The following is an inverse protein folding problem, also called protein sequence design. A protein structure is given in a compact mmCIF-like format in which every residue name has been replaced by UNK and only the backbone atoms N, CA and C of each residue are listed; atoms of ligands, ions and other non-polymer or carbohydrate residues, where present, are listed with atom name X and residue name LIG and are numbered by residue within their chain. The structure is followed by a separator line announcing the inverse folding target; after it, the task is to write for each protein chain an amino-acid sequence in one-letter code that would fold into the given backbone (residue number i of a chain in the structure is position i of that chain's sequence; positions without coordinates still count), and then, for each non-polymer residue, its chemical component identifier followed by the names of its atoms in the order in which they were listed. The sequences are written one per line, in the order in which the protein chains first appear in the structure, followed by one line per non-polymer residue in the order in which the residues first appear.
data_IF_054089751395
#
_entry.id   IF_054089751395
#
_cell.length_a   1.000
_cell.length_b   1.000
_cell.length_c   1.000
_cell.angle_alpha   90.00
_cell.angle_beta   90.00
_cell.angle_gamma   90.00
#
_symmetry.space_group_name_H-M   'P 1'
#
loop_
_entity.id
_entity.type
_entity.pdbx_description
1 polymer ?
#
# COMPACT_ATOMS: atom_id res chain seq x y z
N UNK A 1 25.44 2.47 -7.46
CA UNK A 1 24.62 1.64 -7.25
C UNK A 1 23.45 2.42 -7.80
N UNK A 2 22.50 2.45 -8.76
CA UNK A 2 21.63 2.30 -9.23
C UNK A 2 20.40 2.60 -8.41
N UNK A 3 18.98 3.02 -8.95
CA UNK A 3 17.59 3.02 -8.28
C UNK A 3 17.36 1.32 -8.07
N UNK A 4 17.38 0.74 -9.79
CA UNK A 4 17.25 -0.88 -9.58
C UNK A 4 17.43 -1.62 -8.63
N UNK A 5 19.19 -1.52 -8.33
CA UNK A 5 19.82 -2.09 -7.75
C UNK A 5 19.49 -2.40 -6.16
N UNK A 6 19.38 -1.01 -5.79
CA UNK A 6 19.02 -0.64 -4.76
C UNK A 6 17.53 -1.04 -4.01
N UNK A 7 16.35 -0.69 -4.86
CA UNK A 7 15.36 -1.38 -5.39
C UNK A 7 15.59 -2.83 -4.80
N UNK A 8 16.00 -4.08 -5.39
CA UNK A 8 16.28 -5.35 -4.87
C UNK A 8 16.96 -5.40 -3.75
N UNK A 9 17.60 -4.78 -3.01
CA UNK A 9 18.35 -4.58 -1.85
C UNK A 9 17.04 -4.62 -0.86
N UNK A 10 16.96 -3.46 -1.03
CA UNK A 10 15.55 -3.10 -0.57
C UNK A 10 14.31 -4.17 0.25
N UNK A 11 13.53 -4.60 -1.17
CA UNK A 11 12.89 -6.00 -0.98
C UNK A 11 13.35 -6.83 -0.09
N UNK A 12 14.73 -7.22 -0.40
CA UNK A 12 15.52 -8.58 0.20
C UNK A 12 15.34 -8.05 1.95
N UNK A 13 15.64 -6.81 2.86
CA UNK A 13 15.68 -6.34 3.82
C UNK A 13 14.80 -6.28 4.55
N UNK A 14 13.15 -5.71 3.57
CA UNK A 14 11.72 -5.71 4.05
C UNK A 14 11.25 -7.21 4.43
N UNK A 15 11.67 -8.44 3.89
CA UNK A 15 11.86 -9.68 3.85
C UNK A 15 12.07 -10.22 4.91
N UNK A 16 13.40 -9.79 5.32
CA UNK A 16 14.12 -10.49 6.46
C UNK A 16 13.39 -9.74 7.89
N UNK A 17 13.65 -8.20 7.90
CA UNK A 17 12.85 -7.80 8.35
C UNK A 17 11.31 -8.25 9.22
N UNK A 18 10.91 -8.51 8.22
CA UNK A 18 9.31 -9.50 7.88
C UNK A 18 9.68 -10.50 8.79
N UNK A 19 10.33 -11.70 8.24
CA UNK A 19 11.07 -12.86 8.87
C UNK A 19 11.06 -12.81 10.83
N UNK A 20 11.72 -11.60 10.81
CA UNK A 20 12.25 -11.38 12.10
C UNK A 20 10.77 -11.16 13.38
N UNK A 21 9.75 -10.13 12.58
CA UNK A 21 8.74 -9.94 12.94
C UNK A 21 7.62 -10.89 13.11
N UNK A 22 7.94 -12.01 12.03
CA UNK A 22 6.27 -12.51 12.30
C UNK A 22 5.61 -12.06 11.34
N UNK A 23 5.95 -11.51 10.42
CA UNK A 23 5.14 -11.10 9.42
C UNK A 23 5.45 -10.43 7.71
N UNK A 24 4.39 -10.92 7.14
CA UNK A 24 4.24 -10.81 5.37
C UNK A 24 4.43 -9.77 5.05
N UNK A 25 5.44 -9.26 4.04
CA UNK A 25 5.27 -7.79 3.13
C UNK A 25 4.60 -8.19 1.91
N UNK A 26 3.84 -7.30 1.43
CA UNK A 26 3.27 -7.05 -0.09
C UNK A 26 3.68 -5.90 -0.20
N UNK A 27 4.84 -5.39 -1.31
CA UNK A 27 5.57 -4.35 -1.52
C UNK A 27 4.89 -3.61 -2.89
N UNK A 28 4.34 -2.95 -3.40
CA UNK A 28 3.72 -2.06 -4.32
C UNK A 28 5.00 -1.56 -5.08
N UNK A 29 4.87 -1.74 -6.33
CA UNK A 29 5.70 -1.29 -7.49
C UNK A 29 5.73 0.35 -7.60
N UNK A 30 5.75 1.24 -6.96
CA UNK A 30 5.78 2.31 -6.91
C UNK A 30 6.73 3.53 -6.73
N UNK A 31 7.15 3.96 -8.16
CA UNK A 31 8.67 4.82 -7.91
C UNK A 31 8.47 5.86 -6.29
N UNK A 32 10.20 5.46 -5.79
CA UNK A 32 10.21 6.15 -4.40
C UNK A 32 10.34 7.70 -4.58
N UNK A 33 9.30 8.63 -4.14
CA UNK A 33 8.95 10.50 -4.81
C UNK A 33 8.12 10.59 -5.92
N UNK A 34 7.64 9.55 -6.14
CA UNK A 34 6.87 9.49 -7.25
C UNK A 34 5.05 9.15 -6.96
N UNK A 35 4.93 8.93 -5.59
CA UNK A 35 3.61 8.41 -5.33
C UNK A 35 2.86 9.25 -5.71
N UNK A 36 1.77 9.05 -6.64
CA UNK A 36 0.09 10.18 -6.86
C UNK A 36 -0.70 9.73 -6.37
N UNK A 37 -1.82 10.46 -5.82
CA UNK A 37 -3.15 9.34 -5.31
C UNK A 37 -3.71 9.35 -6.43
N UNK A 38 -3.78 8.69 -7.51
CA UNK A 38 -4.61 8.31 -8.21
C UNK A 38 -6.11 7.30 -8.04
N UNK A 39 -6.76 7.03 -8.54
CA UNK A 39 -7.59 6.34 -8.72
C UNK A 39 -7.16 4.79 -8.93
N UNK A 40 -6.23 4.50 -9.95
CA UNK A 40 -4.86 3.26 -10.15
C UNK A 40 -4.73 2.63 -9.12
N UNK A 41 -4.28 3.63 -7.89
CA UNK A 41 -3.03 3.60 -6.80
C UNK A 41 -4.26 3.25 -5.34
N UNK A 42 -5.31 3.79 -5.72
CA UNK A 42 -6.03 3.67 -4.60
C UNK A 42 -7.13 1.96 -5.30
N UNK A 43 -7.35 1.51 -6.06
CA UNK A 43 -7.93 0.27 -6.67
C UNK A 43 -6.73 -1.03 -6.49
N UNK A 44 -5.76 -0.50 -6.04
CA UNK A 44 -4.43 -1.13 -5.85
C UNK A 44 -4.62 -1.54 -3.98
N UNK A 45 -4.72 -0.26 -3.59
CA UNK A 45 -4.70 -0.74 -1.64
C UNK A 45 -5.97 -1.17 -2.04
N UNK A 46 -7.21 -1.11 -2.20
CA UNK A 46 -8.56 -1.41 -1.67
C UNK A 46 -8.46 -3.27 -1.99
N UNK A 47 -7.75 -3.51 -3.42
CA UNK A 47 -7.19 -5.25 -3.91
C UNK A 47 -6.31 -5.71 -2.44
N UNK A 48 -5.53 -5.24 -2.49
CA UNK A 48 -4.38 -5.79 -1.16
C UNK A 48 -5.80 -6.20 0.03
N UNK A 49 -6.16 -4.36 0.82
CA UNK A 49 -7.08 -4.52 2.02
C UNK A 49 -8.28 -5.94 1.67
N UNK A 50 -8.61 -6.33 0.65
CA UNK A 50 -9.43 -7.09 0.26
C UNK A 50 -9.03 -8.53 0.25
N UNK A 51 -7.86 -8.76 -0.34
CA UNK A 51 -6.99 -9.84 -0.26
C UNK A 51 -6.33 -10.56 1.29
N UNK A 52 -6.19 -9.57 2.14
CA UNK A 52 -5.95 -9.22 2.93
C UNK A 52 -7.17 -10.07 4.85
N UNK A 53 -8.08 -9.61 4.08
CA UNK A 53 -9.60 -9.77 5.00
C UNK A 53 -9.10 -8.78 6.31
N UNK A 54 -8.83 -7.28 5.96
CA UNK A 54 -7.97 -6.94 6.87
C UNK A 54 -8.90 -6.37 8.39
N UNK A 55 -9.41 -6.61 9.10
CA UNK A 55 -10.32 -6.00 9.76
C UNK A 55 -10.10 -4.17 10.89
N UNK A 56 -8.06 -4.55 10.67
CA UNK A 56 -7.56 -3.29 10.68
C UNK A 56 -6.78 -2.57 9.87
N UNK A 57 -6.52 -1.68 9.35
CA UNK A 57 -5.62 -0.61 8.28
C UNK A 57 -4.94 0.73 9.20
N UNK A 58 -3.68 0.24 9.54
CA UNK A 58 -3.03 1.84 9.30
C UNK A 58 -2.19 2.44 8.89
N UNK A 59 -2.41 3.49 8.84
CA UNK A 59 -1.69 4.21 7.66
C UNK A 59 -1.09 5.46 8.49
N UNK A 60 0.18 6.25 7.79
CA UNK A 60 1.00 7.77 7.89
C UNK A 60 -0.33 8.73 7.78
N UNK A 61 -0.38 9.52 8.97
CA UNK A 61 -0.79 10.64 8.95
C UNK A 61 -1.02 11.70 7.60
N UNK A 62 -1.93 12.25 7.05
CA UNK A 62 -1.95 12.71 5.85
C UNK A 62 -1.29 14.34 5.83
N UNK A 63 -0.75 14.89 6.59
CA UNK A 63 -0.41 15.86 7.39
C UNK A 63 1.25 15.83 7.54
N UNK A 64 2.19 15.38 6.49
CA UNK A 64 3.70 14.78 6.63
C UNK A 64 4.70 15.14 5.87
N UNK A 65 5.93 16.14 6.28
CA UNK A 65 6.38 16.43 5.04
C UNK A 65 6.72 15.99 4.14
N UNK A 66 6.64 14.81 3.62
CA UNK A 66 6.97 13.77 2.95
C UNK A 66 6.21 13.56 1.77
N UNK A 67 5.63 13.56 1.25
CA UNK A 67 4.45 13.83 0.13
C UNK A 67 4.35 11.78 0.01
N UNK A 68 5.06 11.19 -0.53
CA UNK A 68 4.88 9.69 -0.57
C UNK A 68 3.91 9.32 0.37
N UNK A 69 4.38 9.92 2.09
CA UNK A 69 3.38 9.15 3.69
C UNK A 69 2.47 9.73 3.50
N UNK A 70 2.28 11.50 3.23
CA UNK A 70 0.93 12.26 2.99
C UNK A 70 -0.36 11.38 1.71
N UNK A 71 0.57 10.84 0.78
CA UNK A 71 -0.39 10.37 -0.22
C UNK A 71 -0.41 8.87 0.26
N UNK A 72 0.52 7.92 0.91
CA UNK A 72 -0.33 6.88 1.40
C UNK A 72 -1.09 6.89 2.09
N UNK A 73 -1.26 8.16 3.64
CA UNK A 73 -2.27 8.58 4.03
C UNK A 73 -3.67 8.87 2.88
N UNK A 74 -3.52 9.53 2.62
CA UNK A 74 -4.54 10.06 1.75
C UNK A 74 -5.62 8.48 0.94
N UNK A 75 -4.56 8.09 0.15
CA UNK A 75 -4.75 6.58 -0.73
C UNK A 75 -5.68 5.89 0.05
N UNK A 76 -5.11 5.18 1.63
CA UNK A 76 -5.69 4.50 2.52
C UNK A 76 -7.21 5.38 2.79
N UNK A 77 -6.89 6.47 3.43
CA UNK A 77 -8.65 6.90 4.09
C UNK A 77 -9.60 7.25 2.57
N UNK A 78 -9.26 6.97 1.35
CA UNK A 78 -9.87 7.27 0.11
C UNK A 78 -10.31 5.74 -0.38
N UNK A 79 -9.88 4.71 -0.06
CA UNK A 79 -9.96 3.56 -0.14
C UNK A 79 -10.84 2.62 1.36
N UNK A 80 -10.73 3.25 2.53
CA UNK A 80 -11.71 2.95 3.59
C UNK A 80 -13.12 2.63 3.64
N UNK A 81 -14.02 3.96 2.91
CA UNK A 81 -15.30 3.10 2.69
C UNK A 81 -15.37 2.45 1.31
N UNK A 82 -14.92 2.73 0.28
CA UNK A 82 -15.03 2.04 -1.12
C UNK A 82 -14.54 0.45 -0.91
N UNK A 83 -13.82 0.02 0.45
CA UNK A 83 -13.16 -0.96 0.24
C UNK A 83 -14.76 -2.38 0.10
N UNK A 84 -15.82 -1.61 1.39
CA UNK A 84 -17.31 -2.60 0.93
C UNK A 84 -18.05 -2.28 -0.13
N UNK A 85 -17.96 -2.24 -1.35
CA UNK A 85 -18.61 -1.12 -2.32
C UNK A 85 -18.38 -2.06 -3.34
N UNK A 86 -19.34 -3.21 -3.41
CA UNK A 86 -19.09 -4.31 -4.37
C UNK A 86 -19.05 -4.37 -5.95
N UNK A 87 -19.37 -3.09 -6.86
CA UNK A 87 -18.58 -2.73 -8.26
C UNK A 87 -17.87 -2.18 -7.70
N UNK A 88 -16.87 -1.94 -6.63
CA UNK A 88 -15.58 -1.55 -6.83
C UNK A 88 -14.45 -2.36 -6.81
N UNK A 89 -13.50 -2.73 -7.81
CA UNK A 89 -12.26 -3.47 -7.83
C UNK A 89 -13.19 -5.06 -7.74
N UNK A 90 -13.65 -5.07 -8.84
CA UNK A 90 -14.93 -6.61 -8.29
C UNK A 90 -14.36 -8.13 -8.94
N UNK A 91 -12.92 -7.77 -9.08
CA UNK A 91 -12.02 -8.95 -8.94
C UNK A 91 -11.67 -9.55 -8.17
N UNK A 92 -12.00 -9.06 -6.52
CA UNK A 92 -11.80 -9.65 -5.35
C UNK A 92 -13.07 -9.25 -4.58
N UNK A 93 -13.93 -10.20 -3.91
CA UNK A 93 -14.97 -9.79 -2.65
C UNK A 93 -14.69 -8.92 -2.00
N UNK A 94 -16.10 -8.18 -1.84
CA UNK A 94 -15.69 -6.53 -0.86
C UNK A 94 -15.65 -7.15 0.49
N UNK A 95 -14.91 -6.47 1.44
CA UNK A 95 -15.01 -6.94 3.08
C UNK A 95 -16.39 -6.51 4.02
#
# INVERSE_FOLDING_TARGET
MGGGELAKIRIAEAKEAGKRFGVEYTVLDNHDGELMPTLENRLKIIREIRKWNADVVIAPRPNDYHPDHRYTGILVQDAAYMVIVPNVAPEIPPL
#
